data_IF_505095835066
#
_entry.id   IF_505095835066
#
_cell.length_a   1.000
_cell.length_b   1.000
_cell.length_c   1.000
_cell.angle_alpha   90.00
_cell.angle_beta   90.00
_cell.angle_gamma   90.00
#
_symmetry.space_group_name_H-M   'P 1'
#
loop_
_entity.id
_entity.type
_entity.pdbx_description
1 polymer ?
#
# COMPACT_ATOMS: atom_id res chain seq x y z
N UNK A 1 9.20 3.76 -1.30
CA UNK A 1 9.27 2.85 -0.30
C UNK A 1 7.88 3.66 0.43
N UNK A 2 7.21 2.61 0.81
CA UNK A 2 5.79 2.83 1.34
C UNK A 2 5.82 2.31 2.82
N UNK A 3 4.25 2.44 3.41
CA UNK A 3 3.73 2.13 4.47
C UNK A 3 2.83 0.87 3.95
N UNK A 4 2.97 -0.11 4.10
CA UNK A 4 2.26 -1.43 4.05
C UNK A 4 1.49 -2.19 5.12
N UNK A 5 -0.11 -1.65 4.84
CA UNK A 5 -1.11 -2.24 5.69
C UNK A 5 -1.46 -3.73 5.61
N UNK A 6 -0.81 -4.50 7.22
CA UNK A 6 -1.68 -6.19 6.96
C UNK A 6 -2.75 -6.30 7.19
N UNK A 7 -3.82 -5.90 6.52
CA UNK A 7 -5.29 -6.51 7.24
C UNK A 7 -4.97 -8.36 7.90
N UNK A 8 -6.05 -7.82 9.25
CA UNK A 8 -6.25 -9.07 9.88
C UNK A 8 -7.44 -9.36 10.04
N UNK A 9 -8.41 -8.76 9.57
CA UNK A 9 -9.91 -8.90 9.47
C UNK A 9 -10.13 -8.22 8.40
N UNK A 10 -11.16 -8.93 7.63
CA UNK A 10 -12.06 -8.90 6.40
C UNK A 10 -12.53 -7.68 6.54
N UNK A 11 -12.94 -6.45 5.52
CA UNK A 11 -13.69 -5.39 5.67
C UNK A 11 -14.79 -5.13 4.07
N UNK A 12 -16.23 -6.14 4.41
CA UNK A 12 -17.31 -6.35 3.80
C UNK A 12 -17.57 -4.93 3.26
N UNK A 13 -17.98 -4.80 1.47
CA UNK A 13 -18.44 -3.64 1.54
C UNK A 13 -19.76 -3.41 1.98
N UNK A 14 -20.17 -1.86 2.17
CA UNK A 14 -21.12 -1.18 2.77
C UNK A 14 -21.13 -0.22 1.99
N UNK A 15 -22.72 0.36 2.31
CA UNK A 15 -23.07 1.74 1.34
C UNK A 15 -22.32 3.20 2.44
N UNK A 16 -22.52 2.84 4.22
CA UNK A 16 -21.55 3.50 4.47
C UNK A 16 -20.38 3.81 4.76
N UNK A 17 -19.62 4.52 4.65
CA UNK A 17 -17.66 4.52 4.50
C UNK A 17 -17.22 3.84 5.84
N UNK A 18 -15.97 3.40 5.48
CA UNK A 18 -15.67 3.08 6.99
C UNK A 18 -14.99 4.19 7.42
N UNK A 19 -14.65 4.27 8.77
CA UNK A 19 -14.12 5.89 9.40
C UNK A 19 -12.83 5.00 9.54
N UNK A 20 -11.71 5.66 9.85
CA UNK A 20 -10.49 5.33 10.13
C UNK A 20 -10.13 4.86 11.42
N UNK A 21 -10.56 4.88 12.33
CA UNK A 21 -10.60 4.11 13.47
C UNK A 21 -11.34 2.31 12.93
N UNK A 22 -12.16 2.39 12.35
CA UNK A 22 -12.67 1.04 12.22
C UNK A 22 -11.68 0.28 10.88
N UNK A 23 -11.15 1.41 10.33
CA UNK A 23 -9.96 0.75 9.62
C UNK A 23 -8.82 0.39 10.14
N UNK A 24 -8.24 1.08 11.20
CA UNK A 24 -7.33 0.78 11.92
C UNK A 24 -7.18 -0.31 12.93
N UNK A 25 -8.71 -0.56 13.27
CA UNK A 25 -9.14 -1.66 13.86
C UNK A 25 -9.13 -3.23 13.41
N UNK A 26 -9.12 -3.05 12.24
CA UNK A 26 -9.03 -4.06 11.23
C UNK A 26 -7.49 -4.64 10.91
N UNK A 27 -6.64 -4.00 11.12
CA UNK A 27 -5.19 -3.69 10.86
C UNK A 27 -4.33 -4.67 11.38
N UNK A 28 -3.65 -5.40 11.01
CA UNK A 28 -3.09 -6.85 11.87
C UNK A 28 -1.56 -6.20 12.40
N UNK A 29 -1.41 -5.13 11.25
CA UNK A 29 0.24 -5.03 11.37
C UNK A 29 0.28 -3.75 10.67
N UNK A 30 1.72 -2.91 10.20
CA UNK A 30 2.26 -1.74 9.48
C UNK A 30 3.71 -2.93 8.83
N UNK A 31 3.86 -2.74 8.32
CA UNK A 31 5.73 -2.88 7.38
C UNK A 31 5.89 -2.00 6.78
N UNK A 32 7.58 -1.29 6.63
CA UNK A 32 8.03 -0.66 5.52
C UNK A 32 7.59 -1.81 4.20
N UNK A 33 7.76 -1.05 2.94
CA UNK A 33 7.79 -1.81 1.92
C UNK A 33 8.53 -0.79 0.58
N UNK A 34 8.89 -1.47 -0.76
CA UNK A 34 9.36 -1.31 -1.32
C UNK A 34 9.07 -1.53 -2.76
N UNK A 35 8.13 -0.88 -3.07
CA UNK A 35 7.29 -0.89 -4.88
C UNK A 35 8.69 -1.18 -5.87
N UNK A 36 9.08 -1.98 -6.48
CA UNK A 36 9.78 -1.84 -7.36
C UNK A 36 9.50 -1.87 -9.34
N UNK A 37 8.59 -1.07 -9.83
CA UNK A 37 8.24 -0.76 -10.68
C UNK A 37 8.25 -1.23 -12.02
N UNK A 38 8.15 -1.89 -13.22
CA UNK A 38 8.47 -1.94 -14.32
C UNK A 38 7.72 -2.36 -15.39
N UNK A 39 7.78 -1.24 -16.67
CA UNK A 39 6.46 -1.61 -17.36
C UNK A 39 7.27 -2.78 -18.42
N UNK A 40 6.31 -3.33 -19.41
CA UNK A 40 6.18 -3.96 -20.61
C UNK A 40 5.96 -3.18 -21.36
N UNK A 41 5.89 -2.18 -21.73
CA UNK A 41 5.89 -0.58 -22.33
C UNK A 41 7.61 0.12 -22.57
N UNK A 42 7.86 0.30 -23.81
CA UNK A 42 9.14 0.74 -23.76
C UNK A 42 8.88 1.98 -23.44
N UNK A 43 7.38 2.89 -23.20
CA UNK A 43 7.48 4.15 -23.07
C UNK A 43 5.77 4.16 -22.23
N UNK A 44 5.61 4.18 -21.23
CA UNK A 44 4.82 3.63 -20.67
C UNK A 44 3.79 4.95 -20.31
N UNK A 45 4.28 5.84 -20.67
CA UNK A 45 3.64 7.43 -20.16
C UNK A 45 2.68 7.62 -21.86
N UNK A 46 3.06 6.82 -23.14
CA UNK A 46 2.26 7.24 -24.03
C UNK A 46 1.05 6.02 -24.34
N UNK A 47 0.71 5.18 -23.51
CA UNK A 47 -0.03 4.18 -23.87
C UNK A 47 -1.44 4.62 -22.93
N UNK A 48 -2.26 4.22 -23.14
CA UNK A 48 -3.73 4.45 -23.08
C UNK A 48 -4.20 3.50 -21.69
N UNK A 49 -5.22 4.10 -21.12
CA UNK A 49 -5.31 3.54 -19.77
C UNK A 49 -5.46 2.03 -19.57
N UNK A 50 -6.33 1.60 -21.19
CA UNK A 50 -6.40 0.09 -20.99
C UNK A 50 -5.33 -1.31 -21.28
N UNK A 51 -4.14 -0.32 -21.82
CA UNK A 51 -2.86 -0.81 -21.74
C UNK A 51 -2.12 -0.91 -20.09
N UNK A 52 -2.21 0.32 -19.92
CA UNK A 52 -1.73 1.08 -18.45
C UNK A 52 -2.09 -0.69 -17.63
N UNK A 53 -3.62 -0.62 -17.63
CA UNK A 53 -4.42 -2.11 -16.68
C UNK A 53 -3.74 -3.21 -16.71
N UNK A 54 -4.13 -3.87 -18.28
CA UNK A 54 -3.27 -4.37 -18.93
C UNK A 54 -1.90 -5.09 -18.17
N UNK A 55 -0.95 -3.71 -18.05
CA UNK A 55 0.80 -3.52 -17.79
C UNK A 55 0.30 -3.90 -15.92
N UNK A 56 -0.87 -3.84 -15.43
CA UNK A 56 -0.81 -4.50 -13.71
C UNK A 56 -0.31 -2.60 -13.43
N UNK A 57 -0.97 -1.65 -13.99
CA UNK A 57 0.17 -0.16 -13.83
C UNK A 57 1.47 -0.38 -13.21
N UNK A 58 2.26 -1.20 -14.41
CA UNK A 58 3.88 -1.06 -14.49
C UNK A 58 4.12 -1.90 -13.10
N UNK A 59 3.22 -2.12 -11.89
CA UNK A 59 3.50 -3.02 -11.09
C UNK A 59 4.54 -4.52 -11.20
N UNK A 60 6.07 -4.89 -10.94
CA UNK A 60 6.72 -5.57 -11.54
C UNK A 60 6.80 -6.42 -9.92
N UNK A 61 7.05 -5.99 -8.75
CA UNK A 61 8.01 -6.79 -7.62
C UNK A 61 7.66 -5.69 -6.07
N UNK A 62 7.54 -6.48 -5.42
CA UNK A 62 6.62 -5.87 -3.88
C UNK A 62 7.71 -6.56 -3.12
N UNK A 63 8.39 -5.47 -2.42
CA UNK A 63 9.65 -6.01 -0.97
C UNK A 63 8.89 -5.47 -0.11
N UNK A 64 7.92 -6.75 0.96
CA UNK A 64 7.59 -6.20 2.47
C UNK A 64 8.80 -6.41 3.42
N UNK A 65 9.03 -5.32 4.50
CA UNK A 65 10.07 -5.44 5.26
C UNK A 65 9.51 -6.66 6.55
N UNK A 66 10.05 -6.34 7.39
CA UNK A 66 9.72 -7.17 8.80
C UNK A 66 8.00 -5.71 9.22
N UNK A 67 7.28 -6.70 10.55
CA UNK A 67 6.92 -5.89 11.16
C UNK A 67 7.18 -4.74 11.62
N UNK A 68 6.61 -3.59 11.71
CA UNK A 68 6.80 -2.72 12.59
C UNK A 68 6.74 -2.85 14.51
N UNK A 69 7.31 -2.41 15.05
CA UNK A 69 6.73 -2.46 16.47
C UNK A 69 5.20 -1.99 16.78
N UNK A 70 4.61 -2.98 17.70
CA UNK A 70 3.37 -2.89 17.87
C UNK A 70 3.15 -1.18 18.50
N UNK A 71 3.74 -0.24 18.93
CA UNK A 71 3.80 1.34 19.31
C UNK A 71 3.54 1.89 18.00
N UNK A 72 3.65 1.16 16.37
CA UNK A 72 3.25 2.44 15.54
C UNK A 72 2.17 2.84 15.36
N UNK A 73 0.97 2.11 16.32
CA UNK A 73 -0.34 2.89 16.21
C UNK A 73 -0.59 4.34 16.93
N UNK A 74 0.96 4.56 17.52
CA UNK A 74 0.57 6.07 18.04
C UNK A 74 1.48 7.52 17.04
N UNK A 75 2.20 6.49 16.08
CA UNK A 75 2.71 7.08 15.10
C UNK A 75 1.88 8.14 14.45
N UNK A 76 2.31 9.51 14.02
CA UNK A 76 1.43 10.27 12.80
C UNK A 76 2.47 9.59 11.90
N UNK A 77 1.93 8.82 11.14
CA UNK A 77 2.52 8.14 9.74
C UNK A 77 2.60 9.27 8.64
N UNK A 78 1.80 10.34 8.99
CA UNK A 78 1.48 11.59 7.59
C UNK A 78 2.93 12.27 8.05
N UNK A 79 3.33 12.70 8.99
CA UNK A 79 5.04 13.54 9.36
C UNK A 79 5.86 12.53 9.32
N UNK A 80 5.67 11.00 9.74
CA UNK A 80 6.84 10.37 9.88
C UNK A 80 8.06 10.31 8.79
N UNK A 81 9.34 10.89 9.13
CA UNK A 81 10.30 10.81 8.41
C UNK A 81 11.15 9.34 8.04
N UNK A 82 10.74 9.02 6.73
CA UNK A 82 11.59 7.75 6.25
C UNK A 82 12.49 7.86 5.88
N UNK A 83 13.71 7.14 6.36
CA UNK A 83 14.90 7.23 5.46
C UNK A 83 15.25 5.92 4.55
N UNK A 84 15.79 5.94 2.97
CA UNK A 84 15.95 4.78 2.42
C UNK A 84 17.64 4.81 1.76
#
# INVERSE_FOLDING_TARGET
MEFAFRMGTDMPPRETPYTRDEVLACVAGLHPAIEIPDSRFHDFTKVGAAQLIADNACAHRFVLGPAAPADWRGLDLAAHTVRA
#
